data_IF_820743300689
#
_entry.id   IF_820743300689
#
_cell.length_a   1.000
_cell.length_b   1.000
_cell.length_c   1.000
_cell.angle_alpha   90.00
_cell.angle_beta   90.00
_cell.angle_gamma   90.00
#
_symmetry.space_group_name_H-M   'P 1'
#
loop_
_entity.id
_entity.type
_entity.pdbx_description
1 polymer ?
#
# COMPACT_ATOMS: atom_id res chain seq x y z
N UNK A 1 -22.97 8.21 -9.70
CA UNK A 1 -21.90 8.58 -10.41
C UNK A 1 -20.94 7.93 -9.79
N UNK A 2 -20.80 8.26 -8.62
CA UNK A 2 -20.07 8.56 -7.12
C UNK A 2 -19.46 7.08 -6.70
N UNK A 3 -20.26 6.74 -6.89
CA UNK A 3 -20.31 4.98 -6.38
C UNK A 3 -20.19 4.03 -6.74
N UNK A 4 -19.92 4.39 -8.26
CA UNK A 4 -19.29 3.27 -9.25
C UNK A 4 -18.06 3.46 -8.87
N UNK A 5 -17.71 4.99 -9.18
CA UNK A 5 -15.92 5.18 -8.67
C UNK A 5 -15.29 4.84 -7.75
N UNK A 6 -15.90 4.89 -6.42
CA UNK A 6 -15.84 4.01 -5.66
C UNK A 6 -15.64 3.12 -4.93
N UNK A 7 -16.29 2.03 -5.88
CA UNK A 7 -16.40 0.35 -5.91
C UNK A 7 -14.86 0.16 -7.11
N UNK A 8 -14.55 0.92 -7.92
CA UNK A 8 -13.64 0.26 -8.68
C UNK A 8 -11.86 0.84 -7.82
N UNK A 9 -12.10 1.96 -6.97
CA UNK A 9 -10.73 1.98 -6.09
C UNK A 9 -11.04 1.06 -5.28
N UNK A 10 -11.67 0.56 -4.06
CA UNK A 10 -12.12 -0.70 -3.48
C UNK A 10 -11.67 -1.70 -4.21
N UNK A 11 -12.16 -1.93 -5.05
CA UNK A 11 -11.78 -3.24 -6.27
C UNK A 11 -10.12 -2.84 -6.04
N UNK A 12 -9.27 -2.07 -6.70
CA UNK A 12 -7.94 -2.22 -7.09
C UNK A 12 -7.25 -2.66 -5.37
N UNK A 13 -7.57 -1.92 -4.04
CA UNK A 13 -7.35 -2.19 -2.65
C UNK A 13 -6.85 -3.56 -2.74
N UNK A 14 -7.64 -4.00 -2.73
CA UNK A 14 -8.52 -5.66 -1.51
C UNK A 14 -7.21 -6.47 -2.68
N UNK A 15 -7.46 -6.75 -3.77
CA UNK A 15 -6.55 -7.40 -4.67
C UNK A 15 -4.60 -7.16 -4.45
N UNK A 16 -4.57 -5.89 -3.84
CA UNK A 16 -2.92 -5.38 -4.03
C UNK A 16 -2.99 -5.67 -2.62
N UNK A 17 -3.35 -5.31 -1.68
CA UNK A 17 -3.56 -6.46 0.33
C UNK A 17 -2.83 -7.73 -0.17
N UNK A 18 -3.89 -8.32 -0.71
CA UNK A 18 -3.65 -9.63 -0.91
C UNK A 18 -2.58 -10.38 -1.60
N UNK A 19 -1.82 -9.62 -2.21
CA UNK A 19 -0.64 -9.77 -3.28
C UNK A 19 0.53 -9.63 -2.19
N UNK A 20 0.17 -8.60 -1.30
CA UNK A 20 1.29 -7.99 -0.13
C UNK A 20 1.43 -9.11 0.34
N UNK A 21 0.30 -9.73 0.86
CA UNK A 21 0.62 -10.53 1.89
C UNK A 21 0.92 -12.00 1.57
N UNK A 22 0.21 -12.26 -0.25
CA UNK A 22 1.04 -13.30 -1.18
C UNK A 22 2.56 -13.71 -1.12
N UNK A 23 3.10 -12.87 -1.00
CA UNK A 23 4.82 -12.36 -1.85
C UNK A 23 5.20 -12.38 -0.62
N UNK A 24 4.84 -11.93 0.51
CA UNK A 24 5.54 -11.79 2.07
C UNK A 24 5.36 -13.43 3.17
N UNK A 25 4.64 -14.08 2.53
CA UNK A 25 4.12 -15.21 3.20
C UNK A 25 5.24 -15.99 3.75
N UNK A 26 5.56 -16.30 4.40
CA UNK A 26 6.93 -17.08 5.55
C UNK A 26 8.15 -16.36 4.19
N UNK A 27 8.39 -15.10 4.42
CA UNK A 27 9.73 -14.53 3.99
C UNK A 27 10.03 -13.68 5.48
N UNK A 28 11.57 -14.19 5.71
CA UNK A 28 11.52 -13.15 7.02
C UNK A 28 12.23 -11.40 6.00
N UNK A 29 13.14 -10.14 6.77
CA UNK A 29 13.14 -9.21 6.78
C UNK A 29 14.62 -9.28 5.74
N UNK A 30 15.29 -10.10 6.08
CA UNK A 30 16.72 -10.90 5.17
C UNK A 30 16.17 -11.47 3.70
N UNK A 31 14.84 -12.31 3.40
CA UNK A 31 14.76 -12.24 2.37
C UNK A 31 13.97 -10.98 1.28
N UNK A 32 13.83 -10.05 2.28
CA UNK A 32 12.92 -8.99 1.64
C UNK A 32 14.98 -8.29 1.37
N UNK A 33 15.08 -8.14 1.76
CA UNK A 33 16.60 -7.24 1.72
C UNK A 33 17.34 -7.82 0.24
N UNK A 34 17.54 -9.13 0.44
CA UNK A 34 18.29 -9.90 -0.60
C UNK A 34 17.50 -9.97 -1.81
N UNK A 35 16.66 -9.62 -1.91
CA UNK A 35 15.66 -10.26 -3.00
C UNK A 35 14.98 -8.24 -3.58
N UNK A 36 15.73 -7.94 -4.54
CA UNK A 36 14.61 -6.52 -5.32
C UNK A 36 13.81 -6.59 -6.05
N UNK A 37 13.58 -7.63 -6.53
CA UNK A 37 12.01 -8.14 -7.21
C UNK A 37 11.07 -8.13 -6.42
N UNK A 38 11.06 -9.20 -5.19
CA UNK A 38 10.57 -9.01 -3.94
C UNK A 38 9.93 -7.81 -3.23
N UNK A 39 11.07 -6.72 -3.20
CA UNK A 39 11.15 -5.60 -2.99
C UNK A 39 9.94 -4.77 -3.95
N UNK A 40 10.27 -4.81 -4.94
CA UNK A 40 10.07 -4.03 -5.82
C UNK A 40 8.19 -4.19 -6.26
N UNK A 41 8.52 -5.44 -5.96
CA UNK A 41 6.60 -6.09 -6.19
C UNK A 41 5.73 -5.66 -5.02
N UNK A 42 6.17 -6.05 -3.98
CA UNK A 42 5.74 -5.09 -2.87
C UNK A 42 5.24 -3.59 -2.32
N UNK A 43 6.32 -2.97 -2.83
CA UNK A 43 6.73 -1.60 -3.17
C UNK A 43 5.17 -0.76 -3.88
N UNK A 44 5.40 -1.46 -5.37
CA UNK A 44 4.35 -1.44 -6.47
C UNK A 44 2.91 -1.67 -5.90
N UNK A 45 2.75 -2.84 -4.77
CA UNK A 45 1.43 -3.15 -4.20
C UNK A 45 0.54 -1.87 -3.53
N UNK A 46 2.09 -1.40 -2.60
CA UNK A 46 1.79 -0.05 -1.51
C UNK A 46 1.52 1.15 -2.47
N UNK A 47 1.84 1.65 -3.29
CA UNK A 47 1.81 2.33 -4.02
C UNK A 47 0.20 2.37 -5.12
N UNK A 48 -0.09 0.83 -5.48
CA UNK A 48 -1.57 0.69 -6.18
C UNK A 48 -2.71 1.17 -4.58
N UNK A 49 -2.82 0.52 -3.53
CA UNK A 49 -3.26 0.93 -2.27
C UNK A 49 -3.34 2.17 -1.58
N UNK A 50 -2.28 3.26 -1.98
CA UNK A 50 -2.15 4.14 -1.66
C UNK A 50 -2.85 5.46 -2.47
N UNK A 51 -2.91 5.29 -3.56
CA UNK A 51 -3.45 5.91 -4.72
C UNK A 51 -4.88 6.00 -5.09
N UNK A 52 -5.36 4.60 -4.62
CA UNK A 52 -6.48 4.33 -4.71
C UNK A 52 -7.48 4.79 -3.86
N UNK A 53 -6.80 4.23 -2.49
CA UNK A 53 -7.58 5.37 -1.14
C UNK A 53 -7.88 6.83 -1.48
N UNK A 54 -6.05 7.26 -2.18
CA UNK A 54 -6.67 9.16 -2.47
C UNK A 54 -7.43 9.70 -3.37
N UNK A 55 -7.28 8.79 -4.22
CA UNK A 55 -8.65 9.01 -5.12
C UNK A 55 -9.97 8.81 -4.36
N UNK A 56 -9.99 7.57 -3.98
CA UNK A 56 -11.26 7.36 -3.40
C UNK A 56 -11.88 9.03 -2.13
N UNK A 57 -10.85 9.17 -1.53
CA UNK A 57 -11.03 10.10 -0.45
C UNK A 57 -11.53 11.63 -1.44
N UNK A 58 -10.95 11.66 -2.12
CA UNK A 58 -10.95 13.10 -3.10
C UNK A 58 -12.65 12.93 -3.68
N UNK A 59 -12.81 11.85 -4.22
CA UNK A 59 -14.10 11.41 -4.39
C UNK A 59 -15.07 11.47 -3.58
N UNK A 60 -14.95 10.59 -2.24
CA UNK A 60 -16.05 11.08 -1.04
C UNK A 60 -14.58 10.77 0.41
N UNK A 61 -14.95 11.94 0.41
CA UNK A 61 -14.04 12.51 2.11
C UNK A 61 -14.08 11.58 3.47
N UNK A 62 -15.38 11.75 3.55
CA UNK A 62 -15.73 10.37 4.21
C UNK A 62 -15.39 9.12 4.67
N UNK A 63 -15.19 8.92 3.06
CA UNK A 63 -14.37 6.90 3.60
C UNK A 63 -12.96 7.33 3.88
N UNK A 64 -12.47 8.48 4.11
CA UNK A 64 -11.14 8.50 5.49
C UNK A 64 -11.54 8.02 6.32
N UNK A 65 -12.83 8.15 7.15
CA UNK A 65 -13.26 7.31 8.23
C UNK A 65 -13.59 5.96 7.89
N UNK A 66 -13.48 5.47 7.41
CA UNK A 66 -13.84 3.70 7.28
C UNK A 66 -12.17 3.29 6.83
N UNK A 67 -11.32 3.50 6.55
CA UNK A 67 -9.91 3.05 6.71
C UNK A 67 -8.94 3.24 7.77
N UNK A 68 -8.62 2.47 8.62
CA UNK A 68 -7.97 2.68 9.21
C UNK A 68 -6.55 3.22 8.61
N UNK A 69 -5.75 4.10 9.88
CA UNK A 69 -4.51 4.76 9.52
C UNK A 69 -4.41 5.02 7.80
N UNK A 70 -5.91 5.77 7.05
CA UNK A 70 -5.53 5.90 5.69
C UNK A 70 -4.55 7.12 5.37
N UNK A 71 -4.89 7.78 6.61
CA UNK A 71 -3.13 9.00 6.63
C UNK A 71 -1.95 8.52 6.21
N UNK A 72 -1.60 7.68 7.13
CA UNK A 72 -0.35 6.72 7.10
C UNK A 72 -0.04 6.52 5.89
N UNK A 73 -1.06 5.51 5.17
CA UNK A 73 -0.83 4.39 4.07
C UNK A 73 -0.93 5.63 2.63
N UNK A 74 -1.33 6.47 3.16
CA UNK A 74 -0.76 7.93 1.57
C UNK A 74 0.25 8.32 1.97
N UNK A 75 0.63 8.93 3.19
CA UNK A 75 2.19 9.27 3.62
C UNK A 75 2.96 8.16 3.30
N UNK A 76 2.83 7.09 3.35
CA UNK A 76 3.51 6.02 3.07
C UNK A 76 3.88 6.14 1.40
N UNK A 77 2.91 5.90 0.63
CA UNK A 77 2.89 5.99 -0.58
C UNK A 77 3.22 7.32 -1.07
N UNK A 78 3.58 8.42 -0.66
CA UNK A 78 4.20 9.69 -1.18
C UNK A 78 5.76 9.71 -1.03
N UNK A 79 5.67 9.02 0.34
CA UNK A 79 7.40 8.82 0.52
C UNK A 79 8.14 6.85 -0.57
N UNK A 80 7.47 6.51 -0.53
CA UNK A 80 7.82 5.70 -1.91
C UNK A 80 8.19 6.06 -3.24
N UNK A 81 7.29 7.02 -3.38
CA UNK A 81 7.74 7.54 -5.08
C UNK A 81 8.48 8.66 -4.92
N UNK A 82 9.31 9.11 -3.70
CA UNK A 82 9.95 9.88 -3.71
C UNK A 82 11.74 9.16 -3.92
N UNK A 83 11.61 7.89 -3.51
CA UNK A 83 12.89 7.49 -3.79
C UNK A 83 13.15 6.64 -2.21
N UNK A 84 13.40 5.05 -2.29
CA UNK A 84 13.76 4.25 -1.55
C UNK A 84 14.89 4.51 -0.25
N UNK A 85 15.63 5.63 -0.61
CA UNK A 85 16.64 5.92 0.33
C UNK A 85 16.13 6.78 1.37
N UNK A 86 14.55 6.79 1.43
CA UNK A 86 14.11 7.66 3.04
C UNK A 86 12.79 6.61 3.57
N UNK A 87 12.75 5.23 2.77
CA UNK A 87 12.35 4.02 3.40
C UNK A 87 13.14 2.85 3.46
N UNK A 88 13.02 2.75 5.00
CA UNK A 88 14.03 1.29 5.33
C UNK A 88 12.75 0.29 4.89
N UNK A 89 13.52 -1.29 4.47
CA UNK A 89 12.83 -2.39 4.57
C UNK A 89 12.07 -2.67 5.82
N UNK A 90 12.95 -1.94 7.02
CA UNK A 90 12.26 -2.43 8.10
C UNK A 90 11.04 -1.67 8.70
N UNK A 91 10.77 -0.26 8.32
CA UNK A 91 9.47 0.35 8.07
C UNK A 91 8.56 -0.68 7.04
N UNK A 92 9.09 -0.80 5.95
CA UNK A 92 8.03 -1.66 5.18
C UNK A 92 7.20 -2.86 5.36
N UNK A 93 8.08 -3.40 6.58
CA UNK A 93 7.87 -4.86 7.22
C UNK A 93 7.08 -4.33 8.21
N UNK A 94 7.48 -3.85 9.03
CA UNK A 94 6.66 -3.45 10.37
C UNK A 94 5.01 -3.13 9.76
N UNK A 95 4.67 -2.28 8.51
CA UNK A 95 3.61 -2.15 7.84
C UNK A 95 2.75 -3.55 7.41
N UNK A 96 3.27 -4.77 7.24
CA UNK A 96 3.01 -6.06 6.84
C UNK A 96 2.55 -6.79 8.19
N UNK A 97 3.48 -6.31 9.10
CA UNK A 97 2.82 -7.33 10.20
C UNK A 97 2.19 -6.76 11.15
N UNK A 98 1.82 -5.88 11.21
CA UNK A 98 0.79 -5.02 12.15
C UNK A 98 -0.68 -5.26 11.96
#
# INVERSE_FOLDING_TARGET
MQQRVIRKYVYDIAPACDLIAQFTKGKSLDNDRSDPLLRSAVERQFEIVGEALSQAIIVQPSFVERVTDAARIITFRNRLRHGTTLVSDEVVRGIIEA
#
